data_IF_728444776801
#
_entry.id   IF_728444776801
#
_cell.length_a   1.000
_cell.length_b   1.000
_cell.length_c   1.000
_cell.angle_alpha   90.00
_cell.angle_beta   90.00
_cell.angle_gamma   90.00
#
_symmetry.space_group_name_H-M   'P 1'
#
loop_
_entity.id
_entity.type
_entity.pdbx_description
1 polymer ?
#
# COMPACT_ATOMS: atom_id res chain seq x y z
N UNK A 1 -51.41 13.83 -22.17
CA UNK A 1 -50.73 13.66 -20.73
C UNK A 1 -49.23 12.75 -21.03
N UNK A 2 -48.54 13.48 -21.23
CA UNK A 2 -47.02 12.52 -20.59
C UNK A 2 -46.82 12.05 -20.00
N UNK A 3 -46.06 11.12 -19.67
CA UNK A 3 -45.37 10.95 -18.89
C UNK A 3 -44.15 9.63 -19.16
N UNK A 4 -43.08 10.52 -19.67
CA UNK A 4 -41.70 10.30 -20.04
C UNK A 4 -40.95 9.15 -19.39
N UNK A 5 -40.65 7.81 -20.23
CA UNK A 5 -39.41 7.15 -20.04
C UNK A 5 -38.87 7.35 -18.95
N UNK A 6 -38.22 6.43 -18.41
CA UNK A 6 -36.96 6.28 -17.44
C UNK A 6 -35.75 6.03 -17.97
N UNK A 7 -35.47 6.73 -18.83
CA UNK A 7 -34.02 6.50 -19.31
C UNK A 7 -33.13 6.57 -17.80
N UNK A 8 -32.44 5.77 -17.57
CA UNK A 8 -31.10 5.83 -16.49
C UNK A 8 -29.92 6.27 -16.96
N UNK A 9 -29.74 7.58 -16.41
CA UNK A 9 -28.60 8.46 -17.45
C UNK A 9 -27.64 7.89 -16.22
N UNK A 10 -26.63 6.47 -17.09
CA UNK A 10 -25.13 6.49 -16.56
C UNK A 10 -24.17 7.69 -16.47
N UNK A 11 -23.93 8.23 -15.29
CA UNK A 11 -23.41 9.30 -15.13
C UNK A 11 -21.48 9.04 -16.33
N UNK A 12 -21.66 9.19 -17.32
CA UNK A 12 -20.70 9.28 -18.04
C UNK A 12 -19.42 9.51 -17.56
N UNK A 13 -18.41 9.11 -16.48
CA UNK A 13 -17.42 9.08 -15.84
C UNK A 13 -16.06 8.97 -17.10
N UNK A 14 -15.80 10.53 -17.90
CA UNK A 14 -14.72 10.45 -18.97
C UNK A 14 -14.75 9.95 -20.11
N UNK A 15 -15.06 11.17 -21.20
CA UNK A 15 -15.07 10.80 -22.36
C UNK A 15 -15.75 10.15 -22.63
N UNK A 16 -16.22 10.35 -24.44
CA UNK A 16 -17.03 9.27 -25.25
C UNK A 16 -16.81 7.97 -25.20
N UNK A 17 -17.55 6.95 -25.28
CA UNK A 17 -17.05 5.66 -24.97
C UNK A 17 -16.93 4.98 -26.85
N UNK A 18 -16.01 4.18 -26.59
CA UNK A 18 -15.65 3.47 -27.60
C UNK A 18 -16.59 3.12 -29.09
N UNK A 19 -16.45 3.44 -29.71
CA UNK A 19 -17.51 2.56 -31.16
C UNK A 19 -17.27 1.55 -31.92
N UNK A 20 -16.17 1.08 -31.25
CA UNK A 20 -15.06 0.00 -32.13
C UNK A 20 -13.94 -0.77 -31.18
N UNK A 21 -13.93 -2.27 -31.09
CA UNK A 21 -12.85 -2.55 -30.52
C UNK A 21 -11.41 -2.17 -30.90
N UNK A 22 -11.05 -1.27 -31.88
CA UNK A 22 -9.93 -0.88 -32.01
C UNK A 22 -9.77 0.39 -30.89
N UNK A 23 -10.92 1.33 -31.35
CA UNK A 23 -11.02 2.51 -30.37
C UNK A 23 -11.04 1.92 -28.75
N UNK A 24 -11.60 0.91 -28.29
CA UNK A 24 -11.77 0.46 -26.94
C UNK A 24 -10.00 -0.05 -26.44
N UNK A 25 -9.64 -0.26 -27.37
CA UNK A 25 -7.99 -0.86 -27.27
C UNK A 25 -7.14 0.13 -27.16
N UNK A 26 -7.61 1.59 -28.49
CA UNK A 26 -6.75 2.75 -28.08
C UNK A 26 -6.94 3.59 -26.60
N UNK A 27 -7.93 3.47 -26.10
CA UNK A 27 -8.33 3.73 -24.59
C UNK A 27 -7.66 3.09 -23.82
N UNK A 28 -7.54 1.77 -23.71
CA UNK A 28 -7.38 1.38 -23.01
C UNK A 28 -5.14 1.49 -22.84
N UNK A 29 -4.47 1.87 -23.83
CA UNK A 29 -3.14 2.41 -23.92
C UNK A 29 -3.19 3.85 -23.21
N UNK A 30 -4.08 4.80 -23.55
CA UNK A 30 -4.30 5.84 -23.29
C UNK A 30 -4.57 5.96 -21.44
N UNK A 31 -5.07 5.15 -20.81
CA UNK A 31 -5.26 4.84 -19.49
C UNK A 31 -3.47 4.10 -19.08
N UNK A 32 -3.17 3.51 -20.08
CA UNK A 32 -1.57 3.24 -18.93
C UNK A 32 -0.81 4.01 -19.02
N UNK A 33 -0.78 4.54 -20.26
CA UNK A 33 0.17 6.03 -20.52
C UNK A 33 -0.04 7.13 -18.91
N UNK A 34 -1.92 6.93 -18.54
CA UNK A 34 -2.18 7.66 -17.68
C UNK A 34 -1.49 7.01 -15.87
N UNK A 35 -0.51 6.35 -15.84
CA UNK A 35 -0.67 5.64 -14.97
C UNK A 35 -1.62 4.73 -14.16
N UNK A 36 -2.74 4.70 -14.91
CA UNK A 36 -4.17 4.44 -14.08
C UNK A 36 -4.37 3.20 -13.05
N UNK A 37 -3.25 2.00 -13.32
CA UNK A 37 -3.23 1.25 -12.03
C UNK A 37 -2.39 1.75 -10.84
N UNK A 38 -1.96 2.81 -10.62
CA UNK A 38 -1.32 3.69 -9.77
C UNK A 38 -1.84 4.81 -8.80
N UNK A 39 -2.37 5.74 -10.32
CA UNK A 39 -2.73 7.05 -10.08
C UNK A 39 -3.99 6.85 -9.51
N UNK A 40 -5.19 6.05 -10.41
CA UNK A 40 -6.55 6.28 -10.09
C UNK A 40 -6.59 7.24 -11.46
N UNK A 41 -6.31 8.13 -11.54
CA UNK A 41 -6.27 9.21 -12.50
C UNK A 41 -7.13 9.17 -13.87
N UNK A 42 -7.06 7.52 -14.60
CA UNK A 42 -7.21 7.24 -16.03
C UNK A 42 -8.79 7.73 -16.50
N UNK A 43 -8.57 7.93 -17.34
CA UNK A 43 -10.33 8.32 -17.68
C UNK A 43 -11.39 6.84 -17.56
N UNK A 44 -10.93 5.44 -18.11
CA UNK A 44 -11.63 4.54 -18.01
C UNK A 44 -12.96 4.45 -18.80
N UNK A 45 -13.11 5.02 -19.83
CA UNK A 45 -14.09 5.35 -21.10
C UNK A 45 -14.17 3.63 -21.64
N UNK A 46 -13.52 2.94 -21.81
CA UNK A 46 -13.28 1.75 -22.52
C UNK A 46 -13.74 0.76 -21.39
N UNK A 47 -14.55 1.04 -20.22
CA UNK A 47 -14.88 0.03 -19.11
C UNK A 47 -16.04 0.22 -19.06
N UNK A 48 -16.68 -0.89 -18.64
CA UNK A 48 -18.33 -0.93 -18.88
C UNK A 48 -18.45 -0.54 -17.01
N UNK A 49 -19.39 0.04 -15.97
CA UNK A 49 -19.31 0.88 -15.25
C UNK A 49 -19.30 -0.10 -14.23
N UNK A 50 -19.63 -0.99 -14.38
CA UNK A 50 -20.09 -2.32 -13.55
C UNK A 50 -19.17 -3.50 -14.22
N UNK A 51 -17.84 -3.09 -14.71
CA UNK A 51 -16.67 -3.89 -14.80
C UNK A 51 -16.14 -4.59 -13.29
N UNK A 52 -15.40 -6.14 -13.84
CA UNK A 52 -15.12 -6.88 -12.46
C UNK A 52 -13.78 -6.75 -12.42
N UNK A 53 -13.17 -6.64 -11.48
CA UNK A 53 -12.14 -6.44 -11.02
C UNK A 53 -11.33 -6.93 -10.19
N UNK A 54 -10.61 -7.64 -10.39
CA UNK A 54 -10.08 -9.15 -9.53
C UNK A 54 -8.61 -9.07 -9.76
N UNK A 55 -7.59 -9.76 -8.79
CA UNK A 55 -6.73 -9.76 -8.57
C UNK A 55 -6.17 -11.05 -7.56
N UNK A 56 -5.08 -11.23 -7.29
CA UNK A 56 -4.42 -12.83 -6.04
C UNK A 56 -5.26 -12.17 -5.07
N UNK A 57 -5.91 -11.15 -4.20
CA UNK A 57 -5.74 -10.97 -2.97
C UNK A 57 -7.48 -10.51 -3.10
N UNK A 58 -8.47 -9.88 -4.04
CA UNK A 58 -9.81 -9.16 -4.22
C UNK A 58 -10.22 -9.11 -5.47
N UNK A 59 -11.25 -9.36 -5.47
CA UNK A 59 -12.24 -9.64 -6.57
C UNK A 59 -13.37 -8.21 -6.09
N UNK A 60 -14.05 -7.19 -6.76
CA UNK A 60 -14.88 -6.33 -6.86
C UNK A 60 -15.54 -5.76 -8.19
N UNK A 61 -16.64 -5.10 -7.92
CA UNK A 61 -17.43 -4.35 -9.40
C UNK A 61 -17.37 -3.11 -9.31
N UNK A 62 -16.86 -2.07 -10.23
CA UNK A 62 -17.58 -0.68 -10.73
C UNK A 62 -16.13 0.13 -10.57
N UNK A 63 -16.08 0.47 -12.06
CA UNK A 63 -15.18 1.55 -12.12
C UNK A 63 -14.82 2.59 -10.93
N UNK A 64 -15.66 3.41 -10.36
CA UNK A 64 -15.61 4.53 -9.33
C UNK A 64 -14.95 3.61 -8.35
N UNK A 65 -15.24 2.26 -7.59
CA UNK A 65 -14.95 1.89 -7.12
C UNK A 65 -13.56 1.10 -6.94
N UNK A 66 -12.81 0.81 -8.23
CA UNK A 66 -11.37 0.81 -8.62
C UNK A 66 -10.69 1.81 -8.65
N UNK A 67 -11.19 3.21 -9.24
CA UNK A 67 -10.45 4.70 -8.86
C UNK A 67 -10.08 4.84 -7.74
N UNK A 68 -11.64 4.93 -6.62
CA UNK A 68 -11.19 5.04 -5.03
C UNK A 68 -10.26 4.16 -4.80
N UNK A 69 -9.98 2.88 -4.58
CA UNK A 69 -8.91 1.87 -4.16
C UNK A 69 -7.84 2.19 -4.27
N UNK A 70 -7.77 2.17 -6.07
CA UNK A 70 -6.40 2.65 -6.53
C UNK A 70 -5.50 4.17 -5.94
N UNK A 71 -6.73 5.11 -5.70
CA UNK A 71 -6.20 6.36 -5.58
C UNK A 71 -5.61 6.51 -3.84
N UNK A 72 -6.22 5.65 -2.91
CA UNK A 72 -6.08 5.44 -1.74
C UNK A 72 -4.49 4.84 -1.39
N UNK A 73 -4.25 3.64 -2.23
CA UNK A 73 -3.40 3.12 -2.33
C UNK A 73 -1.68 3.68 -2.85
N UNK A 74 -2.22 4.46 -3.85
CA UNK A 74 -1.48 5.78 -4.83
C UNK A 74 -0.70 6.75 -3.62
N UNK A 75 -1.45 7.39 -2.99
CA UNK A 75 -1.41 8.35 -1.98
C UNK A 75 -0.54 7.62 -1.26
N UNK A 76 -0.03 6.33 -0.81
CA UNK A 76 0.86 5.92 -0.45
C UNK A 76 2.46 5.45 -0.69
N UNK A 77 2.53 5.92 -2.25
CA UNK A 77 3.37 5.42 -2.82
C UNK A 77 4.83 6.34 -3.68
N UNK A 78 5.86 6.00 -3.35
CA UNK A 78 6.89 6.71 -3.99
C UNK A 78 7.75 6.19 -4.90
N UNK A 79 8.10 6.98 -5.83
CA UNK A 79 9.40 6.50 -6.82
C UNK A 79 8.58 4.91 -8.01
N UNK A 80 7.35 5.37 -7.89
CA UNK A 80 6.57 4.44 -8.59
C UNK A 80 7.33 4.06 -10.24
N UNK A 81 7.29 3.30 -11.24
CA UNK A 81 7.71 2.52 -11.95
C UNK A 81 6.80 1.62 -12.29
N UNK A 82 6.01 1.75 -13.67
CA UNK A 82 5.27 0.90 -13.85
C UNK A 82 5.76 0.98 -15.42
N UNK A 83 6.19 -0.54 -16.33
CA UNK A 83 6.39 -0.47 -17.41
C UNK A 83 5.48 -2.04 -18.33
N UNK A 84 5.06 -1.17 -19.03
CA UNK A 84 4.45 -2.37 -20.09
C UNK A 84 5.38 -3.42 -21.13
N UNK A 85 5.51 -4.57 -20.83
CA UNK A 85 6.36 -5.41 -21.34
C UNK A 85 5.56 -6.02 -22.46
N UNK A 86 4.76 -6.24 -22.87
CA UNK A 86 3.67 -6.67 -24.14
C UNK A 86 2.34 -6.09 -23.72
N UNK A 87 1.81 -6.22 -24.97
CA UNK A 87 0.83 -5.26 -25.79
C UNK A 87 0.10 -6.54 -26.43
N UNK A 88 -0.88 -7.51 -26.10
CA UNK A 88 -1.42 -8.45 -26.96
C UNK A 88 -2.89 -8.32 -27.33
N UNK A 89 -3.71 -8.08 -28.33
CA UNK A 89 -4.73 -8.57 -28.70
C UNK A 89 -5.11 -10.10 -28.77
N UNK A 90 -6.38 -10.44 -27.91
CA UNK A 90 -6.47 -11.83 -27.98
C UNK A 90 -7.93 -11.66 -28.70
N UNK A 91 -8.47 -12.76 -28.71
CA UNK A 91 -10.09 -13.13 -29.78
C UNK A 91 -10.99 -12.48 -28.78
N UNK A 92 -10.86 -12.40 -27.57
CA UNK A 92 -11.61 -11.94 -26.38
C UNK A 92 -11.25 -10.32 -26.14
N UNK A 93 -10.20 -9.85 -26.03
CA UNK A 93 -10.26 -8.46 -25.80
C UNK A 93 -8.60 -8.39 -25.89
N UNK A 94 -7.77 -7.79 -24.93
CA UNK A 94 -6.45 -7.74 -24.42
C UNK A 94 -6.06 -8.25 -23.97
N UNK A 95 -4.27 -8.74 -23.54
CA UNK A 95 -3.77 -9.05 -22.64
C UNK A 95 -2.30 -8.32 -22.84
N UNK A 96 -2.11 -7.95 -21.38
CA UNK A 96 -0.67 -7.15 -21.03
C UNK A 96 0.06 -7.72 -20.30
N UNK A 97 1.76 -7.88 -20.14
CA UNK A 97 1.92 -7.92 -19.37
C UNK A 97 3.15 -6.58 -18.94
N UNK A 98 3.48 -6.35 -17.36
CA UNK A 98 3.80 -5.67 -17.04
C UNK A 98 5.00 -5.87 -15.87
N UNK A 99 5.67 -5.12 -15.19
CA UNK A 99 6.41 -5.07 -14.68
C UNK A 99 6.05 -3.29 -13.30
N UNK A 100 6.26 -3.55 -12.29
CA UNK A 100 5.55 -2.91 -11.44
C UNK A 100 6.86 -2.42 -9.73
N UNK A 101 6.78 -1.45 -10.16
CA UNK A 101 7.53 -1.43 -8.40
C UNK A 101 7.56 0.18 -7.86
N UNK A 102 7.40 0.18 -7.15
CA UNK A 102 7.02 1.27 -5.92
C UNK A 102 8.07 1.49 -4.75
N UNK A 103 7.99 2.45 -3.92
CA UNK A 103 8.48 2.45 -2.55
C UNK A 103 6.96 3.29 -1.23
N UNK A 104 6.86 2.30 -0.59
CA UNK A 104 5.65 2.62 -0.20
C UNK A 104 5.98 3.36 1.28
N UNK A 105 4.98 4.46 1.28
CA UNK A 105 5.31 5.25 2.26
C UNK A 105 4.83 5.21 4.03
N UNK A 106 5.57 3.55 4.42
CA UNK A 106 5.52 3.55 5.71
C UNK A 106 6.91 4.12 6.04
N UNK A 107 6.78 4.10 7.83
CA UNK A 107 7.89 4.56 8.47
C UNK A 107 9.23 3.18 7.62
N UNK A 108 8.99 2.17 7.29
CA UNK A 108 10.46 1.74 7.17
C UNK A 108 10.56 1.74 5.32
N UNK A 109 9.93 2.29 4.76
CA UNK A 109 10.19 2.53 3.30
C UNK A 109 10.04 0.83 2.55
N UNK A 110 8.83 0.15 2.75
CA UNK A 110 9.10 -1.28 1.88
C UNK A 110 9.21 -0.82 0.47
N UNK A 111 9.70 -1.82 0.04
CA UNK A 111 9.69 -2.21 -1.37
C UNK A 111 8.40 -2.73 -1.82
N UNK A 112 7.53 -2.73 -2.74
CA UNK A 112 6.11 -3.12 -3.33
C UNK A 112 6.89 -3.33 -4.85
N UNK A 113 7.13 -4.45 -5.15
CA UNK A 113 8.07 -4.73 -6.97
C UNK A 113 7.11 -6.11 -7.13
N UNK A 114 6.48 -6.08 -8.32
CA UNK A 114 5.80 -7.35 -8.94
C UNK A 114 5.80 -7.46 -10.40
N UNK A 115 6.07 -8.65 -11.05
CA UNK A 115 5.63 -8.64 -12.51
C UNK A 115 4.60 -9.51 -12.63
N UNK A 116 3.93 -9.00 -14.15
CA UNK A 116 2.25 -9.59 -14.10
C UNK A 116 1.83 -9.34 -15.18
N UNK A 117 0.70 -9.63 -15.29
CA UNK A 117 -0.26 -9.54 -16.42
C UNK A 117 -1.52 -9.46 -15.79
N UNK A 118 -2.28 -8.38 -16.98
CA UNK A 118 -3.67 -8.32 -17.31
C UNK A 118 -4.53 -8.57 -18.29
N UNK A 119 -5.28 -9.09 -17.80
CA UNK A 119 -6.72 -9.60 -19.34
C UNK A 119 -7.46 -8.51 -18.77
N UNK A 120 -8.35 -7.89 -20.11
CA UNK A 120 -9.07 -7.20 -20.08
C UNK A 120 -10.12 -7.99 -21.34
N UNK A 121 -10.94 -8.37 -20.46
CA UNK A 121 -12.38 -8.71 -21.27
C UNK A 121 -13.27 -8.02 -21.85
N UNK A 122 -13.52 -8.32 -23.27
CA UNK A 122 -14.13 -7.03 -24.29
C UNK A 122 -15.46 -7.74 -24.28
N UNK A 123 -17.26 -6.86 -23.96
CA UNK A 123 -18.70 -7.88 -24.81
C UNK A 123 -18.69 -6.81 -26.04
N UNK A 124 -19.88 -7.08 -26.60
CA UNK A 124 -20.15 -7.36 -27.88
C UNK A 124 -20.13 -5.77 -27.86
N UNK A 125 -20.28 -4.88 -26.76
CA UNK A 125 -20.21 -2.91 -26.87
C UNK A 125 -18.82 -2.89 -27.10
N UNK A 126 -17.90 -3.19 -27.24
CA UNK A 126 -16.80 -2.95 -26.84
C UNK A 126 -16.04 -2.49 -25.72
N UNK A 127 -16.55 -2.98 -24.68
CA UNK A 127 -16.50 -2.51 -23.33
C UNK A 127 -15.61 -3.63 -22.25
N UNK A 128 -14.92 -3.15 -21.55
CA UNK A 128 -13.93 -3.99 -20.56
C UNK A 128 -15.11 -4.43 -19.53
N UNK A 129 -15.27 -5.52 -19.57
CA UNK A 129 -16.65 -6.46 -18.69
C UNK A 129 -16.08 -7.14 -17.10
N UNK A 130 -14.22 -7.21 -17.33
CA UNK A 130 -13.46 -7.98 -16.84
C UNK A 130 -12.54 -7.61 -16.73
N UNK A 131 -11.66 -7.35 -16.17
CA UNK A 131 -9.77 -6.87 -15.68
C UNK A 131 -9.67 -7.73 -14.76
N UNK A 132 -9.01 -8.71 -15.10
CA UNK A 132 -8.30 -9.61 -14.38
C UNK A 132 -6.53 -9.36 -14.35
N UNK A 133 -6.05 -9.26 -13.12
CA UNK A 133 -4.46 -9.28 -12.96
C UNK A 133 -4.03 -10.44 -12.08
N UNK A 134 -2.72 -10.95 -12.70
CA UNK A 134 -2.21 -11.97 -12.40
C UNK A 134 -0.91 -11.67 -12.25
N UNK A 135 -0.40 -11.97 -10.91
CA UNK A 135 0.71 -11.82 -10.75
C UNK A 135 2.00 -12.98 -10.44
N UNK A 136 3.04 -13.00 -10.96
CA UNK A 136 4.12 -14.16 -11.56
C UNK A 136 4.29 -14.28 -10.10
N UNK A 137 4.36 -13.86 -9.43
CA UNK A 137 5.59 -13.80 -7.64
C UNK A 137 3.76 -13.87 -6.99
N UNK A 138 4.14 -14.95 -5.94
CA UNK A 138 3.06 -15.49 -4.92
C UNK A 138 2.65 -14.50 -3.77
N UNK A 139 1.32 -14.26 -3.71
CA UNK A 139 1.14 -13.33 -2.79
C UNK A 139 1.84 -13.39 -1.18
N UNK A 140 2.09 -13.95 -1.00
CA UNK A 140 2.44 -14.69 0.49
C UNK A 140 3.93 -13.77 0.51
N UNK A 141 4.59 -14.02 -0.76
CA UNK A 141 5.83 -13.41 -0.95
C UNK A 141 6.44 -11.88 -1.05
N UNK A 142 5.28 -11.52 -1.64
CA UNK A 142 5.19 -9.72 -1.52
C UNK A 142 5.09 -9.19 -0.16
N UNK A 143 3.88 -9.76 0.55
CA UNK A 143 3.80 -9.79 2.22
C UNK A 143 4.83 -9.57 2.66
N UNK A 144 5.75 -10.80 2.66
CA UNK A 144 6.85 -11.06 2.85
C UNK A 144 8.03 -9.79 3.27
N UNK A 145 8.29 -9.62 1.97
CA UNK A 145 9.06 -8.44 1.16
C UNK A 145 8.53 -7.26 1.86
N UNK A 146 7.19 -6.50 2.33
CA UNK A 146 6.80 -5.59 2.94
C UNK A 146 7.19 -5.14 4.65
N UNK A 147 7.52 -6.04 5.00
CA UNK A 147 7.93 -6.75 6.08
C UNK A 147 9.66 -6.21 6.22
N UNK A 148 9.77 -6.03 5.15
CA UNK A 148 11.63 -5.57 5.33
C UNK A 148 11.94 -4.15 4.26
N UNK A 149 12.41 -2.92 5.25
CA UNK A 149 12.86 -1.94 4.16
C UNK A 149 13.39 -2.46 2.78
N UNK A 150 13.28 -1.31 1.94
CA UNK A 150 13.82 -1.32 0.65
C UNK A 150 15.43 -0.98 0.96
N UNK A 151 15.93 -0.39 1.05
CA UNK A 151 17.45 0.10 1.40
C UNK A 151 17.98 -0.92 2.32
N UNK A 152 19.29 -1.37 1.83
CA UNK A 152 20.39 -1.98 2.45
C UNK A 152 20.72 -1.41 3.76
N UNK A 153 20.69 0.11 3.48
CA UNK A 153 21.70 0.87 4.34
C UNK A 153 20.52 1.70 5.20
N UNK A 154 20.10 1.63 6.41
CA UNK A 154 18.93 2.45 6.91
C UNK A 154 19.48 3.74 7.13
N UNK A 155 18.63 4.33 6.57
CA UNK A 155 18.80 5.86 6.74
C UNK A 155 17.73 6.81 7.79
N UNK A 156 17.49 5.90 8.49
CA UNK A 156 16.28 6.17 9.96
C UNK A 156 16.08 5.03 10.63
N UNK A 157 15.12 5.25 11.87
CA UNK A 157 15.71 4.57 12.77
C UNK A 157 14.04 3.59 13.04
N UNK A 158 13.44 3.78 12.21
CA UNK A 158 12.33 2.53 11.82
C UNK A 158 12.85 1.64 10.85
N UNK A 159 13.74 1.92 9.57
CA UNK A 159 14.26 0.73 9.00
C UNK A 159 15.56 0.71 9.68
N UNK A 160 16.30 0.22 10.43
CA UNK A 160 17.34 0.44 11.50
C UNK A 160 16.08 -0.72 12.42
N UNK A 161 14.63 -0.26 13.01
CA UNK A 161 14.19 -1.59 14.13
C UNK A 161 13.47 -2.71 12.98
N UNK A 162 13.13 -2.21 11.99
CA UNK A 162 12.92 -3.33 10.98
C UNK A 162 13.58 -4.00 10.77
N UNK A 163 14.70 -4.25 9.92
CA UNK A 163 15.79 -4.83 9.72
C UNK A 163 16.83 -5.59 10.95
N UNK A 164 16.51 -4.96 11.95
CA UNK A 164 16.82 -5.74 13.14
C UNK A 164 15.96 -6.73 13.73
N UNK A 165 14.11 -6.41 13.32
CA UNK A 165 13.53 -7.18 13.50
C UNK A 165 13.28 -8.27 13.01
N UNK A 166 13.99 -8.35 11.38
CA UNK A 166 13.87 -9.10 10.57
C UNK A 166 14.76 -10.32 9.98
N UNK A 167 15.82 -9.34 11.19
CA UNK A 167 17.38 -10.23 11.07
C UNK A 167 17.01 -11.71 12.44
N UNK A 168 16.14 -10.69 13.36
CA UNK A 168 16.18 -11.37 15.01
C UNK A 168 17.58 -10.71 15.78
N UNK A 169 17.69 -9.42 15.43
CA UNK A 169 18.64 -8.66 16.34
C UNK A 169 17.22 -8.12 17.59
N UNK A 170 17.38 -8.77 18.20
CA UNK A 170 17.00 -8.75 19.61
C UNK A 170 17.37 -6.73 20.19
N UNK A 171 18.39 -7.00 20.33
CA UNK A 171 19.12 -6.05 20.83
C UNK A 171 19.53 -4.47 19.97
N UNK A 172 19.46 -5.05 18.56
CA UNK A 172 19.19 -3.92 17.13
C UNK A 172 17.93 -2.87 17.59
N UNK A 173 16.69 -4.33 17.65
CA UNK A 173 15.47 -3.50 17.32
C UNK A 173 14.96 -2.72 18.73
N UNK A 174 16.12 -3.19 19.51
CA UNK A 174 16.05 -2.65 21.51
C UNK A 174 16.12 -1.32 21.40
N UNK A 175 17.92 -0.98 20.67
CA UNK A 175 17.93 -0.25 20.78
C UNK A 175 17.52 1.11 19.91
N UNK A 176 16.74 0.37 18.54
CA UNK A 176 16.75 1.37 17.27
C UNK A 176 15.32 1.83 18.34
N UNK A 177 14.15 1.18 18.66
CA UNK A 177 13.00 1.75 19.78
C UNK A 177 12.80 2.77 20.45
N UNK A 178 14.34 2.37 21.44
CA UNK A 178 14.32 3.23 22.89
C UNK A 178 14.08 4.57 22.75
N UNK A 179 14.96 5.15 21.99
CA UNK A 179 14.32 6.93 21.81
C UNK A 179 12.89 7.19 21.51
N UNK A 180 12.21 6.62 21.18
CA UNK A 180 10.46 6.50 20.81
C UNK A 180 10.11 5.96 22.41
N UNK A 181 10.10 4.49 22.98
CA UNK A 181 9.97 4.38 24.09
C UNK A 181 10.07 5.42 24.81
N UNK A 182 11.40 5.91 25.02
CA UNK A 182 11.51 6.70 26.09
C UNK A 182 10.29 7.94 26.24
N UNK A 183 10.81 8.71 24.94
CA UNK A 183 9.70 9.59 24.21
C UNK A 183 8.41 9.24 24.99
N UNK A 184 7.60 8.37 24.82
CA UNK A 184 6.46 7.98 25.31
C UNK A 184 6.05 7.52 26.52
N UNK A 185 6.74 6.99 27.09
CA UNK A 185 6.38 6.04 28.47
C UNK A 185 6.96 6.78 29.29
N UNK A 186 8.09 8.29 29.23
CA UNK A 186 8.19 9.18 30.51
C UNK A 186 7.44 9.85 30.99
N UNK A 187 6.76 10.76 29.70
CA UNK A 187 5.95 11.76 30.75
C UNK A 187 4.47 10.71 31.18
N UNK A 188 3.93 9.64 30.97
CA UNK A 188 2.94 8.86 31.21
C UNK A 188 3.15 8.35 32.33
N UNK A 189 4.66 8.15 32.60
CA UNK A 189 5.05 7.02 33.81
C UNK A 189 4.97 8.46 35.04
N UNK A 190 5.61 9.67 34.48
CA UNK A 190 5.88 10.30 35.49
C UNK A 190 4.33 11.01 36.14
N UNK A 191 3.72 11.53 34.96
CA UNK A 191 2.55 12.26 35.34
C UNK A 191 1.05 11.16 36.18
N UNK A 192 1.61 10.14 35.84
CA UNK A 192 0.51 8.99 36.88
C UNK A 192 1.49 8.65 38.29
N UNK A 193 2.88 9.10 38.28
CA UNK A 193 3.55 8.92 39.38
C UNK A 193 3.02 10.02 40.52
N UNK A 194 3.54 10.91 39.72
CA UNK A 194 2.85 12.47 40.35
C UNK A 194 1.39 12.40 40.80
N UNK A 195 0.54 12.37 39.80
CA UNK A 195 -0.76 11.88 40.48
C UNK A 195 -1.29 10.94 41.49
N UNK A 196 -0.46 10.15 41.79
CA UNK A 196 -0.57 9.74 42.74
C UNK A 196 0.36 9.80 44.30
N UNK A 197 1.32 9.97 44.61
CA UNK A 197 1.50 11.24 45.34
C UNK A 197 1.04 12.10 45.83
N UNK A 198 0.40 12.65 45.08
CA UNK A 198 -0.86 13.88 45.56
C UNK A 198 -2.10 13.66 45.90
N UNK A 199 -2.33 12.75 45.76
CA UNK A 199 -4.05 11.79 46.17
C UNK A 199 -3.84 10.95 46.84
N UNK A 200 -2.85 10.42 46.62
CA UNK A 200 -2.36 9.33 47.75
C UNK A 200 -3.28 7.83 47.35
N UNK A 201 -3.22 7.80 46.10
CA UNK A 201 -3.80 6.52 45.65
C UNK A 201 -2.92 5.35 45.30
N UNK A 202 -3.62 4.04 44.89
CA UNK A 202 -2.95 3.43 44.44
C UNK A 202 -2.20 3.29 43.19
N UNK A 203 -1.39 2.51 42.95
CA UNK A 203 -0.80 2.67 41.73
C UNK A 203 -1.63 2.16 40.86
N UNK A 204 -1.55 2.97 39.64
CA UNK A 204 -2.60 2.64 38.08
C UNK A 204 -2.13 1.15 37.55
N UNK A 205 -2.78 0.39 36.57
CA UNK A 205 -2.05 -0.47 35.89
C UNK A 205 -1.74 0.63 34.76
N UNK A 206 -1.66 1.56 34.45
CA UNK A 206 -0.99 2.90 33.78
C UNK A 206 0.41 2.62 34.32
N UNK A 207 0.64 2.65 35.35
CA UNK A 207 1.85 2.94 36.01
C UNK A 207 3.27 2.15 36.09
N UNK A 208 2.09 0.74 35.93
CA UNK A 208 2.83 -0.08 36.25
C UNK A 208 3.65 -0.66 34.56
N UNK A 209 2.20 -0.35 33.28
CA UNK A 209 2.77 -0.97 32.14
C UNK A 209 3.99 0.17 31.64
N UNK A 210 3.49 1.42 31.86
CA UNK A 210 4.36 2.56 30.95
C UNK A 210 6.02 2.50 31.88
N UNK A 211 6.04 2.01 33.27
CA UNK A 211 7.44 1.93 34.26
C UNK A 211 7.81 0.84 33.35
N UNK A 212 7.39 -0.49 32.58
CA UNK A 212 7.61 -1.47 32.20
C UNK A 212 8.63 -1.12 30.73
N UNK A 213 7.75 -0.33 30.44
CA UNK A 213 8.12 0.18 28.48
C UNK A 213 9.31 1.33 28.95
N UNK A 214 9.64 1.84 30.17
CA UNK A 214 10.43 3.03 30.52
C UNK A 214 12.08 1.98 30.81
N UNK A 215 12.10 0.87 31.54
CA UNK A 215 13.03 -0.12 31.49
C UNK A 215 13.49 -0.60 30.56
N UNK A 216 12.00 -1.32 29.56
CA UNK A 216 12.83 -1.45 28.02
C UNK A 216 13.64 -0.53 27.75
N UNK A 217 13.35 0.58 27.57
CA UNK A 217 13.54 2.01 26.78
C UNK A 217 15.25 1.83 27.20
N UNK A 218 15.47 2.46 28.57
CA UNK A 218 17.06 2.23 29.42
C UNK A 218 17.41 1.14 29.38
N UNK A 219 17.21 -0.40 29.08
CA UNK A 219 18.00 -1.21 28.28
C UNK A 219 18.20 -1.16 27.18
N UNK A 220 17.54 -0.67 25.98
CA UNK A 220 17.71 -0.40 24.52
C UNK A 220 18.86 0.71 24.40
N UNK A 221 18.43 2.00 25.40
CA UNK A 221 19.83 2.58 25.45
C UNK A 221 21.14 2.43 25.60
N UNK A 222 21.12 1.39 26.76
CA UNK A 222 22.18 0.76 27.36
C UNK A 222 22.70 -0.11 26.44
N UNK A 223 22.40 -1.19 26.06
CA UNK A 223 22.24 -2.13 25.01
C UNK A 223 23.02 -1.25 23.38
N UNK A 224 22.91 0.23 23.01
CA UNK A 224 23.15 0.62 21.89
C UNK A 224 24.58 1.22 22.43
N UNK A 225 24.89 1.92 23.84
CA UNK A 225 25.60 2.44 24.25
C UNK A 225 26.91 1.41 24.21
N UNK A 226 26.57 0.17 25.10
CA UNK A 226 27.59 -0.90 24.79
C UNK A 226 27.95 -1.38 23.89
N UNK A 227 27.01 -1.52 22.46
CA UNK A 227 27.30 -1.71 20.73
C UNK A 227 28.09 -0.63 20.52
N UNK A 228 28.20 0.85 20.43
CA UNK A 228 28.72 1.87 19.98
C UNK A 228 30.14 2.15 20.92
N UNK A 229 30.61 1.00 21.77
CA UNK A 229 31.71 1.08 22.26
C UNK A 229 32.74 -0.25 21.52
N UNK A 230 32.46 -1.12 20.93
CA UNK A 230 32.81 -2.35 19.84
C UNK A 230 32.94 -1.63 19.22
N UNK A 231 34.18 -1.89 18.38
CA UNK A 231 34.45 -1.56 16.56
C UNK A 231 34.78 0.33 16.56
N UNK A 232 36.33 0.31 16.58
CA UNK A 232 36.74 0.50 15.60
C UNK A 232 37.85 -0.11 14.69
#
# INVERSE_FOLDING_TARGET
MELTGGGTTTVIAGGARPSDRKEAIEAIREDYDENYFVSGAGKMRAYDDQCEFADPFASFRGVERFKRNVSNLGGLMRDVDLKITSFEETKDGLQTEWKFSCVLDLPWRPLLAASGGTTHTLNDDHLVVRHYERWDVEPGKVLKALLRPASKIPENQAEVFMASLTSGDVIGALGASAGVLLTVSAPIWVTSALLRAVTHTEATGLESAFGGLLVLACAGQIAKFLRGIGIS
#
